data_IF_041389977126
#
_entry.id   IF_041389977126
#
_cell.length_a   1.000
_cell.length_b   1.000
_cell.length_c   1.000
_cell.angle_alpha   90.00
_cell.angle_beta   90.00
_cell.angle_gamma   90.00
#
_symmetry.space_group_name_H-M   'P 1'
#
loop_
_entity.id
_entity.type
_entity.pdbx_description
1 polymer ?
#
# COMPACT_ATOMS: atom_id res chain seq x y z
N UNK A 1 27.09 -6.60 -16.16
CA UNK A 1 26.07 -5.41 -16.33
C UNK A 1 24.63 -6.00 -16.05
N UNK A 2 24.18 -5.98 -14.81
CA UNK A 2 22.82 -7.04 -14.65
C UNK A 2 21.76 -5.51 -15.22
N UNK A 3 20.73 -6.23 -16.08
CA UNK A 3 19.67 -4.98 -16.30
C UNK A 3 18.75 -4.40 -15.61
N UNK A 4 18.64 -3.25 -15.71
CA UNK A 4 17.68 -2.33 -14.54
C UNK A 4 16.60 -3.17 -14.81
N UNK A 5 16.06 -3.35 -15.72
CA UNK A 5 14.44 -4.00 -15.77
C UNK A 5 14.33 -5.14 -15.08
N UNK A 6 15.03 -6.28 -14.35
CA UNK A 6 14.72 -7.14 -13.74
C UNK A 6 14.75 -6.73 -12.28
N UNK A 7 14.70 -5.64 -11.44
CA UNK A 7 14.65 -5.19 -10.33
C UNK A 7 13.10 -4.41 -10.32
N UNK A 8 12.55 -3.59 -11.83
CA UNK A 8 11.52 -2.73 -11.39
C UNK A 8 10.12 -3.54 -11.14
N UNK A 9 10.25 -4.98 -11.54
CA UNK A 9 9.17 -5.81 -11.20
C UNK A 9 8.92 -6.47 -9.78
N UNK A 10 10.45 -6.23 -8.99
CA UNK A 10 10.11 -6.57 -7.82
C UNK A 10 9.90 -5.75 -6.62
N UNK A 11 10.14 -4.32 -7.03
CA UNK A 11 9.75 -3.65 -6.22
C UNK A 11 8.90 -2.81 -6.53
N UNK A 12 7.53 -2.57 -5.38
CA UNK A 12 6.53 -1.72 -5.33
C UNK A 12 6.77 -0.28 -4.22
N UNK A 13 6.33 0.93 -4.52
CA UNK A 13 6.43 1.89 -3.90
C UNK A 13 5.42 2.71 -3.40
N UNK A 14 4.89 2.74 -2.33
CA UNK A 14 3.59 3.18 -1.80
C UNK A 14 3.93 4.84 -1.39
N UNK A 15 3.35 5.39 -1.97
CA UNK A 15 3.59 6.87 -1.71
C UNK A 15 3.12 7.53 -0.75
N UNK A 16 3.34 9.09 0.06
CA UNK A 16 2.82 9.25 1.04
C UNK A 16 1.53 10.14 1.03
N UNK A 17 0.87 10.25 -0.62
CA UNK A 17 -0.48 10.95 -1.02
C UNK A 17 -0.60 9.59 -2.08
N UNK A 18 -1.98 8.68 -2.19
CA UNK A 18 -1.60 8.40 -2.79
C UNK A 18 -3.31 9.13 -4.13
N UNK A 19 -2.84 9.22 -5.38
CA UNK A 19 -3.45 9.61 -6.14
C UNK A 19 -4.30 8.78 -6.84
N UNK A 20 -5.89 8.94 -7.05
CA UNK A 20 -7.14 8.13 -7.48
C UNK A 20 -7.44 8.66 -8.97
N UNK A 21 -7.14 7.84 -10.10
CA UNK A 21 -7.82 8.56 -11.48
C UNK A 21 -9.97 7.93 -11.04
N UNK A 22 -10.20 9.42 -11.72
CA UNK A 22 -11.72 9.04 -11.96
C UNK A 22 -11.86 7.88 -12.91
N UNK A 23 -11.66 6.53 -12.30
CA UNK A 23 -11.68 5.24 -12.95
C UNK A 23 -12.52 4.44 -11.52
N UNK A 24 -13.15 3.05 -12.17
CA UNK A 24 -13.18 2.04 -11.91
C UNK A 24 -12.01 1.75 -10.32
N UNK A 25 -13.00 0.71 -9.18
CA UNK A 25 -11.85 0.59 -8.19
C UNK A 25 -10.62 -0.52 -8.97
N UNK A 26 -11.68 -1.59 -10.58
CA UNK A 26 -10.27 -2.38 -10.87
C UNK A 26 -9.31 -1.74 -11.69
N UNK A 27 -9.65 -0.70 -11.79
CA UNK A 27 -8.31 0.32 -12.97
C UNK A 27 -7.63 1.11 -12.14
N UNK A 28 -7.96 1.12 -10.81
CA UNK A 28 -7.34 2.11 -10.17
C UNK A 28 -6.12 1.11 -8.95
N UNK A 29 -6.66 -0.29 -9.05
CA UNK A 29 -5.69 -1.58 -8.16
C UNK A 29 -4.90 -1.75 -9.46
N UNK A 30 -5.24 -2.53 -10.62
CA UNK A 30 -4.98 -2.43 -12.11
C UNK A 30 -4.21 -1.48 -12.38
N UNK A 31 -3.66 -0.65 -11.96
CA UNK A 31 -2.94 1.00 -12.46
C UNK A 31 -2.12 0.48 -13.90
N UNK A 32 -2.31 1.16 -14.92
CA UNK A 32 -0.99 1.18 -15.94
C UNK A 32 -1.71 -0.27 -16.70
N UNK A 33 -2.52 -0.95 -16.53
CA UNK A 33 -2.80 -2.55 -17.22
C UNK A 33 -3.82 -1.95 -18.32
N UNK A 34 -3.65 -2.61 -19.31
CA UNK A 34 -4.46 -2.41 -20.21
C UNK A 34 -5.77 -3.35 -19.97
N UNK A 35 -6.94 -2.83 -20.04
CA UNK A 35 -8.22 -3.58 -19.43
C UNK A 35 -8.40 -5.09 -20.06
N UNK A 36 -8.53 -5.04 -20.82
CA UNK A 36 -8.20 -6.45 -21.70
C UNK A 36 -7.33 -7.81 -21.24
N UNK A 37 -6.11 -6.83 -20.22
CA UNK A 37 -5.31 -7.85 -19.88
C UNK A 37 -5.18 -7.93 -18.15
N UNK A 38 -6.18 -7.22 -17.65
CA UNK A 38 -6.28 -7.01 -16.54
C UNK A 38 -7.23 -8.05 -15.71
N UNK A 39 -6.80 -8.63 -14.96
CA UNK A 39 -6.91 -10.40 -13.82
C UNK A 39 -7.61 -10.14 -12.79
N UNK A 40 -8.92 -10.47 -12.58
CA UNK A 40 -9.83 -9.44 -11.65
C UNK A 40 -9.41 -10.39 -10.46
N UNK A 41 -9.04 -11.81 -10.78
CA UNK A 41 -8.25 -12.63 -9.30
C UNK A 41 -7.37 -12.08 -8.47
N UNK A 42 -6.16 -11.47 -9.73
CA UNK A 42 -5.54 -10.69 -8.89
C UNK A 42 -5.92 -9.52 -8.24
N UNK A 43 -6.75 -8.27 -8.85
CA UNK A 43 -7.15 -7.34 -8.27
C UNK A 43 -7.82 -8.34 -7.06
N UNK A 44 -8.53 -8.87 -6.89
CA UNK A 44 -9.39 -9.27 -5.62
C UNK A 44 -8.38 -9.68 -4.68
N UNK A 45 -6.69 -10.51 -5.43
CA UNK A 45 -5.94 -11.25 -4.02
C UNK A 45 -5.17 -9.59 -3.59
N UNK A 46 -5.26 -8.81 -4.37
CA UNK A 46 -4.41 -7.28 -4.11
C UNK A 46 -5.47 -6.50 -2.64
N UNK A 47 -6.39 -6.29 -3.33
CA UNK A 47 -7.80 -6.08 -2.29
C UNK A 47 -8.14 -6.61 -0.96
N UNK A 48 -7.98 -7.98 -1.02
CA UNK A 48 -7.50 -8.81 0.28
C UNK A 48 -6.53 -8.68 1.08
N UNK A 49 -5.48 -8.84 0.58
CA UNK A 49 -4.38 -8.61 1.15
C UNK A 49 -4.47 -6.81 2.00
N UNK A 50 -4.92 -6.19 1.24
CA UNK A 50 -4.91 -4.51 1.24
C UNK A 50 -6.17 -4.31 2.64
N UNK A 51 -6.69 -5.45 3.37
CA UNK A 51 -8.34 -5.30 3.68
C UNK A 51 -9.21 -4.59 3.43
N UNK A 52 -9.37 -4.53 1.64
CA UNK A 52 -10.31 -3.78 1.63
C UNK A 52 -11.73 -4.64 0.58
N UNK A 53 -11.56 -6.00 0.77
CA UNK A 53 -12.34 -6.82 -0.17
C UNK A 53 -13.98 -6.63 0.50
N UNK A 54 -13.94 -6.63 1.54
CA UNK A 54 -15.46 -6.42 2.17
C UNK A 54 -16.32 -5.04 1.72
N UNK A 55 -14.68 -4.32 1.79
CA UNK A 55 -15.28 -2.83 1.63
C UNK A 55 -16.23 -3.02 -0.04
N UNK A 56 -15.07 -2.93 -0.94
CA UNK A 56 -15.54 -3.60 -2.18
C UNK A 56 -16.66 -4.28 -2.47
N UNK A 57 -16.84 -5.10 -1.95
CA UNK A 57 -17.89 -6.17 -1.56
C UNK A 57 -19.27 -5.51 -1.69
N UNK A 58 -19.35 -4.67 -0.36
CA UNK A 58 -20.42 -3.85 0.07
C UNK A 58 -20.66 -2.60 -1.24
N UNK A 59 -19.86 -2.15 -2.25
CA UNK A 59 -20.66 -1.57 -3.05
C UNK A 59 -21.31 -2.02 -4.13
N UNK A 60 -22.60 -1.46 -4.66
CA UNK A 60 -23.52 -2.13 -5.83
C UNK A 60 -22.64 -2.51 -6.99
N UNK A 61 -21.79 -1.64 -7.61
CA UNK A 61 -21.04 -2.26 -8.88
C UNK A 61 -19.63 -2.75 -8.11
N UNK A 62 -19.66 -3.62 -6.90
CA UNK A 62 -18.42 -4.15 -6.87
C UNK A 62 -16.74 -3.60 -7.02
N UNK A 63 -16.52 -4.23 -7.89
CA UNK A 63 -14.82 -3.66 -8.58
C UNK A 63 -15.33 -2.81 -9.81
N UNK A 64 -16.49 -2.57 -10.30
CA UNK A 64 -16.76 -1.66 -11.12
C UNK A 64 -17.17 -0.10 -10.86
N UNK A 65 -17.11 0.38 -9.44
CA UNK A 65 -17.48 1.23 -8.38
C UNK A 65 -16.82 2.39 -9.42
N UNK A 66 -17.28 3.01 -9.49
CA UNK A 66 -16.59 4.75 -9.97
C UNK A 66 -15.89 4.98 -8.40
N UNK A 67 -14.22 5.36 -8.53
CA UNK A 67 -13.93 6.93 -7.47
C UNK A 67 -13.89 8.07 -8.03
N UNK A 68 -13.67 8.53 -7.65
CA UNK A 68 -13.06 9.79 -8.00
C UNK A 68 -13.92 11.47 -7.39
N UNK A 69 -14.19 12.52 -8.25
CA UNK A 69 -15.24 13.00 -7.60
C UNK A 69 -16.85 13.09 -8.03
N UNK A 70 -17.04 11.83 -8.64
CA UNK A 70 -18.25 11.44 -8.99
C UNK A 70 -18.36 9.74 -8.53
N UNK A 71 -17.97 9.11 -8.18
CA UNK A 71 -18.03 8.42 -7.66
C UNK A 71 -18.30 7.68 -6.40
N UNK A 72 -18.14 6.46 -5.66
CA UNK A 72 -17.49 6.48 -4.30
C UNK A 72 -17.12 7.17 -3.61
N UNK A 73 -17.68 7.41 -2.07
CA UNK A 73 -16.78 8.50 -1.15
C UNK A 73 -15.81 7.23 -0.35
N UNK A 74 -14.46 8.25 -1.15
CA UNK A 74 -13.89 6.93 -0.21
C UNK A 74 -12.96 7.73 0.40
N UNK A 75 -12.51 6.63 1.85
CA UNK A 75 -12.35 7.68 3.11
C UNK A 75 -10.39 7.52 3.04
N UNK A 76 -10.10 8.88 3.66
CA UNK A 76 -8.41 8.61 3.61
C UNK A 76 -7.94 7.01 3.70
N UNK A 77 -8.17 6.37 4.52
CA UNK A 77 -7.66 5.49 4.95
C UNK A 77 -8.10 3.85 3.59
N UNK A 78 -8.90 4.19 2.93
CA UNK A 78 -9.55 3.52 1.84
C UNK A 78 -8.59 3.48 1.08
N UNK A 79 -8.53 5.37 0.44
CA UNK A 79 -7.71 5.40 -0.69
C UNK A 79 -6.21 5.18 -0.30
N UNK A 80 -6.00 5.49 1.04
CA UNK A 80 -4.37 3.93 1.11
C UNK A 80 -3.86 3.06 1.23
N UNK A 81 -5.12 2.46 1.59
CA UNK A 81 -5.17 0.77 0.95
C UNK A 81 -5.49 0.46 -0.58
N UNK A 82 -6.27 1.34 -1.16
CA UNK A 82 -6.39 1.00 -2.41
C UNK A 82 -5.01 1.26 -3.58
N UNK A 83 -3.80 2.35 -2.90
CA UNK A 83 -2.65 2.25 -3.21
C UNK A 83 -1.81 1.15 -2.90
N UNK A 84 -1.99 0.91 -1.82
CA UNK A 84 -1.48 -0.60 -0.98
C UNK A 84 -2.12 -1.66 -1.86
N UNK A 85 -2.93 -2.21 -2.46
CA UNK A 85 -3.59 -3.04 -3.17
C UNK A 85 -2.98 -2.76 -4.63
N UNK A 86 -2.69 -1.24 -5.05
CA UNK A 86 -2.15 -1.41 -6.51
C UNK A 86 -0.65 -1.84 -6.46
N UNK A 87 0.16 -1.21 -5.39
CA UNK A 87 1.69 -1.75 -4.71
C UNK A 87 1.67 -3.56 -5.54
N UNK A 88 0.65 -4.17 -4.76
CA UNK A 88 0.47 -5.81 -4.53
C UNK A 88 0.26 -6.09 -5.57
N UNK A 89 -0.79 -5.55 -7.20
CA UNK A 89 -1.30 -6.07 -8.29
C UNK A 89 -0.29 -7.07 -8.86
N UNK A 90 0.94 -6.81 -8.80
CA UNK A 90 2.02 -7.39 -9.78
C UNK A 90 3.02 -8.63 -8.35
N UNK A 91 2.71 -8.75 -7.13
CA UNK A 91 3.20 -9.63 -6.35
C UNK A 91 4.36 -8.83 -6.52
N UNK A 92 4.79 -7.93 -5.72
CA UNK A 92 6.26 -7.07 -5.69
C UNK A 92 6.98 -8.43 -4.81
N UNK A 93 8.13 -8.75 -4.49
CA UNK A 93 9.23 -8.96 -3.44
C UNK A 93 9.85 -7.74 -1.95
N UNK A 94 9.86 -6.63 -2.83
CA UNK A 94 10.13 -5.81 -1.80
C UNK A 94 9.09 -4.58 -1.71
N UNK A 95 8.24 -3.88 -1.15
CA UNK A 95 7.40 -3.13 -0.78
C UNK A 95 7.88 -2.02 -0.17
N UNK A 96 8.12 -0.77 -0.25
CA UNK A 96 8.44 0.35 0.21
C UNK A 96 7.97 1.70 0.65
N UNK A 97 7.38 1.46 1.43
CA UNK A 97 6.22 2.32 2.46
C UNK A 97 6.85 3.74 2.64
N UNK A 98 6.30 5.18 2.10
CA UNK A 98 6.53 6.32 2.25
C UNK A 98 5.77 7.03 3.12
N UNK A 99 5.77 6.73 4.97
CA UNK A 99 5.06 7.63 5.10
C UNK A 99 3.61 7.45 5.35
N UNK A 100 2.80 6.31 4.79
CA UNK A 100 1.68 5.48 4.41
C UNK A 100 0.73 6.06 5.31
N UNK A 101 0.62 6.59 6.53
CA UNK A 101 0.17 6.84 7.93
C UNK A 101 0.03 8.52 8.33
N UNK A 102 0.98 9.44 7.57
CA UNK A 102 1.39 10.48 8.33
C UNK A 102 0.30 11.77 8.40
N UNK A 103 -1.03 11.64 7.48
CA UNK A 103 -2.10 11.66 6.96
C UNK A 103 -3.38 11.83 7.63
N UNK A 104 -3.23 10.84 8.13
CA UNK A 104 -4.59 9.80 8.90
C UNK A 104 -4.96 9.82 10.17
N UNK A 105 -6.07 9.97 10.19
CA UNK A 105 -6.68 9.89 11.81
C UNK A 105 -6.09 7.99 12.66
N UNK A 106 -6.32 8.52 13.56
CA UNK A 106 -6.05 7.53 14.58
C UNK A 106 -6.56 6.19 14.44
N UNK A 107 -7.99 6.16 14.31
CA UNK A 107 -9.15 5.23 13.55
C UNK A 107 -8.38 4.31 11.88
N UNK A 108 -8.13 5.29 11.54
CA UNK A 108 -7.59 4.97 9.68
C UNK A 108 -6.47 4.74 10.01
N UNK A 109 -5.31 5.34 10.70
CA UNK A 109 -4.15 4.46 10.80
C UNK A 109 -4.36 3.11 11.34
N UNK A 110 -4.73 2.78 12.01
CA UNK A 110 -5.14 1.27 12.52
C UNK A 110 -5.31 0.17 11.57
N UNK A 111 -6.08 0.68 10.80
CA UNK A 111 -6.64 0.21 9.68
C UNK A 111 -6.03 -0.14 8.77
N UNK A 112 -4.69 0.51 7.91
CA UNK A 112 -3.72 0.38 7.24
C UNK A 112 -2.25 0.00 8.06
N UNK A 113 -2.10 -0.13 9.02
CA UNK A 113 -1.43 -0.39 10.08
C UNK A 113 -1.60 -1.87 9.91
N UNK A 114 -2.62 -2.32 10.10
CA UNK A 114 -3.04 -4.00 9.92
C UNK A 114 -3.09 -4.58 8.47
N UNK A 115 -3.16 -3.59 7.53
CA UNK A 115 -3.05 -4.08 6.24
C UNK A 115 -1.43 -4.36 6.39
N UNK A 116 -0.54 -3.53 6.75
CA UNK A 116 0.34 -3.56 6.63
C UNK A 116 1.38 -4.75 7.35
N UNK A 117 0.73 -4.83 8.42
CA UNK A 117 1.62 -6.25 9.38
C UNK A 117 1.04 -7.34 8.82
N UNK A 118 0.12 -7.16 8.34
CA UNK A 118 -0.05 -9.11 8.17
C UNK A 118 0.76 -9.54 6.66
N UNK A 119 1.55 -8.23 5.92
CA UNK A 119 2.10 -8.49 5.09
C UNK A 119 3.64 -8.96 5.19
N UNK A 120 3.99 -8.63 6.71
CA UNK A 120 4.91 -8.85 7.05
C UNK A 120 5.40 -10.38 7.45
N UNK A 121 6.78 -10.87 6.79
CA UNK A 121 6.82 -12.26 6.61
C UNK A 121 6.32 -12.90 5.30
N UNK A 122 6.02 -12.12 4.59
CA UNK A 122 5.76 -12.67 2.83
C UNK A 122 6.49 -12.11 1.95
N UNK A 123 6.96 -10.74 2.46
CA UNK A 123 7.61 -10.00 1.45
C UNK A 123 8.76 -9.11 2.44
N UNK A 124 9.84 -8.50 1.63
CA UNK A 124 10.23 -7.41 2.39
C UNK A 124 10.05 -5.83 2.82
N UNK A 125 9.64 -5.55 3.41
CA UNK A 125 8.96 -4.03 3.97
C UNK A 125 9.94 -2.97 4.36
N UNK A 126 10.02 -2.12 3.86
CA UNK A 126 10.98 -0.87 3.73
C UNK A 126 9.56 0.04 4.57
N UNK A 127 9.81 0.40 5.70
CA UNK A 127 8.74 1.74 5.98
C UNK A 127 9.79 3.08 6.24
N UNK A 128 9.55 4.01 5.57
CA UNK A 128 9.95 5.28 6.04
C UNK A 128 9.05 5.87 7.27
N UNK A 129 9.19 6.25 7.98
CA UNK A 129 8.11 6.46 9.12
C UNK A 129 8.34 7.85 10.09
N UNK A 130 7.61 8.58 10.27
CA UNK A 130 8.14 9.03 11.67
C UNK A 130 7.43 9.47 12.84
N UNK A 131 6.32 8.63 12.57
CA UNK A 131 5.79 8.12 14.21
C UNK A 131 6.08 6.83 14.38
N UNK A 132 6.46 7.22 15.93
CA UNK A 132 7.12 5.64 16.85
C UNK A 132 6.06 4.19 16.71
N UNK A 133 4.70 4.80 16.52
CA UNK A 133 3.87 3.94 16.64
C UNK A 133 4.04 2.86 15.27
N UNK A 134 4.20 3.62 14.41
CA UNK A 134 4.85 2.57 12.84
C UNK A 134 5.39 1.65 12.58
N UNK A 135 6.90 2.11 13.33
CA UNK A 135 7.97 1.42 13.87
C UNK A 135 8.24 0.20 15.04
N UNK A 136 7.11 -0.04 15.74
CA UNK A 136 7.56 -1.09 16.96
C UNK A 136 7.52 -2.30 16.42
N UNK A 137 6.79 -2.64 15.21
CA UNK A 137 6.84 -4.16 15.09
C UNK A 137 7.74 -4.44 13.91
N UNK A 138 8.90 -3.90 13.67
CA UNK A 138 9.84 -3.72 12.30
C UNK A 138 11.00 -4.37 13.16
N UNK A 139 11.07 -5.73 12.49
CA UNK A 139 12.46 -6.64 13.36
C UNK A 139 13.80 -5.16 12.89
N UNK A 140 14.01 -4.42 12.13
CA UNK A 140 15.52 -3.47 12.33
C UNK A 140 14.54 -2.44 12.02
N UNK A 141 15.52 -1.24 13.25
CA UNK A 141 14.90 0.21 12.67
C UNK A 141 16.11 0.66 12.78
N UNK A 142 16.71 1.86 11.51
CA UNK A 142 17.77 2.81 11.23
C UNK A 142 16.97 4.53 11.35
N UNK A 143 17.73 4.71 12.63
CA UNK A 143 17.55 6.09 12.52
C UNK A 143 18.85 7.05 11.26
N UNK A 144 18.74 7.66 10.71
CA UNK A 144 19.28 8.68 9.52
C UNK A 144 19.33 10.45 9.99
N UNK A 145 20.58 10.81 10.26
CA UNK A 145 20.95 12.23 10.69
C UNK A 145 22.11 12.52 10.35
N UNK A 146 21.98 13.78 9.95
CA UNK A 146 23.50 14.31 9.67
C UNK A 146 23.69 13.78 8.31
N UNK A 147 23.48 13.04 7.41
CA UNK A 147 23.74 12.11 6.47
C UNK A 147 24.58 10.36 6.99
N UNK A 148 24.11 10.33 8.09
CA UNK A 148 24.42 9.09 8.84
C UNK A 148 23.53 8.21 9.26
N UNK A 149 23.77 7.00 8.73
CA UNK A 149 22.85 5.87 9.26
C UNK A 149 23.06 4.95 11.10
N UNK A 150 22.49 4.57 11.76
CA UNK A 150 22.49 4.12 13.03
C UNK A 150 21.67 3.21 13.30
N UNK A 151 21.99 2.00 13.37
CA UNK A 151 21.24 1.26 14.12
C UNK A 151 20.50 1.23 15.56
N UNK A 152 19.40 0.89 15.41
CA UNK A 152 18.63 1.59 16.76
C UNK A 152 17.66 0.30 17.31
N UNK A 153 17.91 0.22 18.33
CA UNK A 153 16.85 -1.05 19.23
C UNK A 153 15.42 -0.95 19.36
N UNK A 154 14.47 -1.24 18.62
CA UNK A 154 12.91 -1.63 18.19
C UNK A 154 12.35 -1.20 19.70
N UNK A 155 13.08 -1.97 21.08
CA UNK A 155 12.57 -1.94 22.31
C UNK A 155 12.88 -1.30 23.10
N UNK A 156 14.11 0.08 22.48
CA UNK A 156 14.03 1.47 23.24
C UNK A 156 13.21 2.21 22.44
N UNK A 157 12.16 2.29 21.71
CA UNK A 157 11.70 3.27 20.96
C UNK A 157 10.40 3.27 21.69
#
# INVERSE_FOLDING_TARGET
HKHPLKWSKKLAYIPQSIFLCDDTIRNNVAFGIDEDKTDDEKVWKALREAQLEQFVKSQPDGLDSMVGERGVRISGGQRQRIGIARALYDNPEILVLDEATSALDTGTESAVMEAIDKLSGTMTLIIIAHRLTTIKNCDYVYKVENGNIYSVDPSSL
#
